data_IF_702682967810
#
_entry.id   IF_702682967810
#
_cell.length_a   1.000
_cell.length_b   1.000
_cell.length_c   1.000
_cell.angle_alpha   90.00
_cell.angle_beta   90.00
_cell.angle_gamma   90.00
#
_symmetry.space_group_name_H-M   'P 1'
#
loop_
_entity.id
_entity.type
_entity.pdbx_description
1 polymer ?
#
# COMPACT_ATOMS: atom_id res chain seq x y z
N UNK A 1 -20.28 -11.08 7.82
CA UNK A 1 -20.69 -12.21 7.36
C UNK A 1 -20.48 -13.47 8.65
N UNK A 2 -21.38 -13.78 9.15
CA UNK A 2 -21.83 -14.79 10.17
C UNK A 2 -22.10 -16.48 9.23
N UNK A 3 -21.45 -16.93 9.18
CA UNK A 3 -21.76 -18.54 8.72
C UNK A 3 -23.37 -19.14 9.65
N UNK A 4 -24.25 -19.24 8.93
CA UNK A 4 -25.29 -20.26 9.70
C UNK A 4 -24.86 -21.71 9.11
N UNK A 5 -25.02 -22.38 10.57
CA UNK A 5 -24.91 -24.00 10.86
C UNK A 5 -26.11 -24.42 10.71
N UNK A 6 -26.85 -24.80 9.86
CA UNK A 6 -27.83 -25.55 9.68
C UNK A 6 -27.37 -27.20 10.25
N UNK A 7 -28.46 -27.31 11.86
CA UNK A 7 -28.04 -28.88 12.27
C UNK A 7 -29.30 -29.71 11.32
N UNK A 8 -28.65 -30.33 11.10
CA UNK A 8 -30.09 -31.42 10.30
C UNK A 8 -30.25 -31.96 11.36
N UNK A 9 -31.29 -32.30 11.82
CA UNK A 9 -32.01 -33.03 12.80
C UNK A 9 -32.75 -34.43 11.84
N UNK A 10 -32.31 -35.98 12.60
CA UNK A 10 -32.80 -36.77 12.12
C UNK A 10 -34.21 -37.32 12.17
N UNK A 11 -34.76 -36.42 11.21
CA UNK A 11 -36.23 -36.95 11.04
C UNK A 11 -36.55 -37.69 9.46
N UNK A 12 -37.07 -38.28 9.51
CA UNK A 12 -36.87 -39.47 8.05
C UNK A 12 -38.13 -39.09 7.98
N UNK A 13 -38.07 -38.10 6.80
CA UNK A 13 -39.12 -37.56 6.26
C UNK A 13 -39.85 -38.35 4.90
N UNK A 14 -40.94 -39.18 5.44
CA UNK A 14 -42.25 -39.98 4.73
C UNK A 14 -42.74 -38.83 3.87
N UNK A 15 -42.41 -38.88 2.47
CA UNK A 15 -43.03 -38.61 1.21
C UNK A 15 -44.58 -39.04 0.96
N UNK A 16 -45.31 -38.15 1.46
CA UNK A 16 -47.10 -38.73 1.22
C UNK A 16 -47.34 -37.98 -0.38
N UNK A 17 -48.25 -38.82 -1.32
CA UNK A 17 -48.71 -38.25 -2.52
C UNK A 17 -49.03 -36.90 -2.33
N UNK A 18 -48.35 -36.49 -3.75
CA UNK A 18 -49.05 -35.13 -3.89
C UNK A 18 -50.37 -34.84 -4.12
N UNK A 19 -51.25 -34.00 -3.64
CA UNK A 19 -52.02 -33.30 -3.80
C UNK A 19 -52.29 -32.40 -4.52
N UNK A 20 -53.38 -31.74 -5.03
CA UNK A 20 -53.66 -31.35 -6.58
C UNK A 20 -53.41 -30.09 -5.96
N UNK A 21 -53.34 -29.21 -4.91
CA UNK A 21 -52.59 -27.99 -4.59
C UNK A 21 -50.90 -27.91 -4.86
N UNK A 22 -50.18 -28.55 -4.73
CA UNK A 22 -49.10 -28.92 -5.32
C UNK A 22 -48.74 -28.16 -6.45
N UNK A 23 -49.32 -27.91 -7.37
CA UNK A 23 -49.12 -27.36 -8.92
C UNK A 23 -48.74 -25.67 -8.90
N UNK A 24 -50.29 -25.49 -8.67
CA UNK A 24 -50.61 -24.31 -9.05
C UNK A 24 -49.60 -23.25 -7.91
N UNK A 25 -49.04 -24.24 -6.59
CA UNK A 25 -47.69 -23.32 -6.01
C UNK A 25 -46.38 -23.39 -6.59
N UNK A 26 -45.59 -24.66 -7.74
CA UNK A 26 -44.69 -24.71 -7.96
C UNK A 26 -45.06 -23.42 -9.26
N UNK A 27 -46.14 -23.33 -9.44
CA UNK A 27 -46.19 -22.28 -11.22
C UNK A 27 -46.04 -21.29 -10.48
N UNK A 28 -46.63 -20.41 -9.81
CA UNK A 28 -46.09 -19.15 -9.10
C UNK A 28 -44.72 -19.27 -8.82
N UNK A 29 -44.37 -19.97 -8.15
CA UNK A 29 -42.63 -20.01 -7.81
C UNK A 29 -41.79 -20.02 -9.02
N UNK A 30 -42.20 -21.26 -10.13
CA UNK A 30 -41.73 -20.83 -11.54
C UNK A 30 -42.11 -19.73 -11.87
N UNK A 31 -43.16 -18.69 -11.87
CA UNK A 31 -43.53 -17.46 -12.26
C UNK A 31 -42.53 -16.46 -11.82
N UNK A 32 -42.57 -16.45 -10.09
CA UNK A 32 -41.75 -15.30 -9.90
C UNK A 32 -40.48 -15.49 -10.09
N UNK A 33 -39.94 -16.99 -10.45
CA UNK A 33 -38.27 -17.07 -10.63
C UNK A 33 -37.79 -16.73 -12.12
N UNK A 34 -39.18 -16.80 -13.01
CA UNK A 34 -39.04 -16.08 -14.81
C UNK A 34 -39.02 -14.85 -14.67
N UNK A 35 -40.03 -14.34 -13.65
CA UNK A 35 -40.28 -12.52 -13.65
C UNK A 35 -39.30 -12.38 -13.16
N UNK A 36 -38.79 -12.43 -12.24
CA UNK A 36 -37.56 -12.02 -11.57
C UNK A 36 -36.06 -12.00 -12.82
N UNK A 37 -36.04 -12.84 -12.92
CA UNK A 37 -34.76 -12.76 -13.80
C UNK A 37 -34.85 -12.36 -15.74
N UNK A 38 -35.90 -12.46 -15.95
CA UNK A 38 -36.70 -11.42 -16.73
C UNK A 38 -36.00 -10.38 -16.53
N UNK A 39 -36.87 -9.79 -15.27
CA UNK A 39 -36.37 -8.52 -15.03
C UNK A 39 -34.89 -8.01 -14.85
N UNK A 40 -34.54 -8.79 -14.32
CA UNK A 40 -33.13 -8.56 -14.00
C UNK A 40 -31.88 -8.51 -15.53
N UNK A 41 -32.66 -9.65 -16.64
CA UNK A 41 -31.93 -9.36 -17.73
C UNK A 41 -32.25 -7.98 -18.31
N UNK A 42 -33.83 -7.34 -18.33
CA UNK A 42 -34.20 -6.18 -18.40
C UNK A 42 -33.39 -5.29 -17.86
N UNK A 43 -33.00 -5.42 -16.91
CA UNK A 43 -32.38 -4.35 -16.13
C UNK A 43 -30.96 -4.24 -16.46
N UNK A 44 -29.94 -5.11 -16.92
CA UNK A 44 -28.92 -5.54 -16.93
C UNK A 44 -28.46 -5.60 -18.78
N UNK A 45 -29.32 -5.50 -19.41
CA UNK A 45 -29.51 -5.54 -21.28
C UNK A 45 -29.87 -4.01 -21.37
N UNK A 46 -30.93 -3.43 -21.05
CA UNK A 46 -31.14 -2.09 -21.05
C UNK A 46 -30.26 -0.80 -20.95
N UNK A 47 -29.77 -1.12 -22.62
CA UNK A 47 -28.96 0.18 -23.09
C UNK A 47 -30.01 1.31 -23.23
N UNK A 48 -29.62 2.55 -22.45
CA UNK A 48 -30.35 3.97 -23.04
C UNK A 48 -30.12 3.69 -24.81
N UNK A 49 -30.99 3.75 -25.26
CA UNK A 49 -31.13 3.80 -26.84
C UNK A 49 -30.51 5.53 -26.79
N UNK A 50 -29.47 6.28 -26.83
CA UNK A 50 -28.83 7.62 -27.79
C UNK A 50 -30.33 7.38 -28.53
N UNK A 51 -30.41 8.81 -28.44
CA UNK A 51 -31.59 9.69 -29.24
C UNK A 51 -30.68 9.76 -29.98
N UNK A 52 -30.62 9.28 -31.61
CA UNK A 52 -30.74 10.26 -32.43
C UNK A 52 -31.48 11.18 -32.83
N UNK A 53 -30.70 12.58 -32.96
CA UNK A 53 -31.44 13.53 -33.83
C UNK A 53 -32.84 13.69 -33.46
N UNK A 54 -33.75 15.02 -32.71
CA UNK A 54 -34.70 15.46 -33.64
C UNK A 54 -34.12 16.69 -34.35
N UNK A 55 -34.09 16.19 -35.09
CA UNK A 55 -34.25 16.68 -35.93
C UNK A 55 -35.72 16.81 -37.52
N UNK A 56 -35.93 18.18 -37.52
CA UNK A 56 -37.30 17.84 -38.13
C UNK A 56 -38.62 17.45 -37.11
N UNK A 57 -38.86 18.70 -36.29
CA UNK A 57 -40.16 19.29 -36.15
C UNK A 57 -40.31 20.61 -35.71
N UNK A 58 -39.25 21.24 -36.15
CA UNK A 58 -39.05 22.74 -36.22
C UNK A 58 -39.85 23.52 -37.95
N UNK A 59 -41.37 23.75 -37.47
CA UNK A 59 -41.79 24.84 -37.90
C UNK A 59 -42.86 25.38 -37.01
N UNK A 60 -42.22 26.13 -35.98
CA UNK A 60 -42.98 27.09 -35.24
C UNK A 60 -42.48 27.73 -34.02
N UNK A 61 -41.39 28.52 -34.03
CA UNK A 61 -41.29 29.48 -32.93
C UNK A 61 -39.60 29.18 -32.23
N UNK A 62 -38.88 29.93 -32.84
CA UNK A 62 -37.47 30.30 -32.72
C UNK A 62 -37.24 31.02 -31.08
N UNK A 63 -37.90 31.77 -30.19
CA UNK A 63 -37.84 32.52 -29.30
C UNK A 63 -38.05 31.41 -28.01
N UNK A 64 -38.31 30.49 -27.97
CA UNK A 64 -37.99 29.73 -26.70
C UNK A 64 -36.80 28.62 -25.77
N UNK A 65 -36.21 28.54 -27.01
CA UNK A 65 -34.84 27.60 -27.15
C UNK A 65 -33.62 28.54 -26.40
N UNK A 66 -33.69 29.56 -27.02
CA UNK A 66 -32.23 30.83 -25.93
C UNK A 66 -32.70 30.90 -24.37
N UNK A 67 -34.51 30.67 -24.34
CA UNK A 67 -34.83 31.05 -23.08
C UNK A 67 -34.51 30.08 -21.80
N UNK A 68 -34.51 28.48 -22.48
CA UNK A 68 -34.69 27.66 -21.78
C UNK A 68 -32.94 27.24 -22.12
N UNK A 69 -32.41 27.49 -22.51
CA UNK A 69 -30.65 27.42 -22.20
C UNK A 69 -29.44 28.55 -21.78
N UNK A 70 -30.33 29.52 -21.42
CA UNK A 70 -30.11 30.94 -20.64
C UNK A 70 -30.76 30.40 -19.33
N UNK A 71 -31.82 29.93 -19.00
CA UNK A 71 -32.02 29.46 -17.57
C UNK A 71 -31.41 27.94 -17.17
N UNK A 72 -31.13 27.30 -18.05
CA UNK A 72 -29.88 26.07 -17.98
C UNK A 72 -28.62 26.87 -17.40
N UNK A 73 -28.09 27.84 -18.09
CA UNK A 73 -26.96 28.30 -17.58
C UNK A 73 -27.07 28.94 -16.28
N UNK A 74 -28.43 29.63 -15.98
CA UNK A 74 -28.45 30.36 -14.90
C UNK A 74 -28.87 29.45 -13.52
N UNK A 75 -29.25 28.27 -13.69
CA UNK A 75 -29.41 27.28 -12.86
C UNK A 75 -28.17 26.77 -12.62
N UNK A 76 -26.98 26.08 -14.03
CA UNK A 76 -25.62 26.08 -13.28
C UNK A 76 -24.73 26.63 -12.60
N UNK A 77 -25.13 27.77 -13.06
CA UNK A 77 -24.17 29.29 -12.07
C UNK A 77 -24.58 29.10 -10.58
N UNK A 78 -25.65 29.12 -10.59
CA UNK A 78 -26.41 29.01 -8.72
C UNK A 78 -26.02 27.96 -8.31
N UNK A 79 -25.70 26.34 -8.99
CA UNK A 79 -25.45 25.21 -8.52
C UNK A 79 -23.88 25.45 -8.48
N UNK A 80 -22.59 25.91 -9.24
CA UNK A 80 -21.74 26.77 -8.71
C UNK A 80 -21.40 27.27 -7.69
N UNK A 81 -22.16 28.57 -7.46
CA UNK A 81 -22.30 29.62 -6.38
C UNK A 81 -22.69 28.73 -4.99
N UNK A 82 -23.69 27.89 -4.75
CA UNK A 82 -24.15 27.18 -3.92
C UNK A 82 -23.18 25.97 -3.08
N UNK A 83 -22.49 25.71 -4.10
CA UNK A 83 -21.72 24.60 -4.33
C UNK A 83 -20.24 25.27 -3.71
N UNK A 84 -19.52 26.52 -3.85
CA UNK A 84 -18.60 27.16 -3.56
C UNK A 84 -18.88 27.87 -2.49
N UNK A 85 -20.38 28.33 -1.98
CA UNK A 85 -20.85 28.80 -0.53
C UNK A 85 -20.69 27.55 0.85
N UNK A 86 -20.89 25.83 0.22
CA UNK A 86 -20.82 25.22 0.98
C UNK A 86 -19.17 24.44 1.25
N UNK A 87 -18.43 24.66 0.12
CA UNK A 87 -17.01 24.48 0.62
C UNK A 87 -16.55 25.49 1.38
N UNK A 88 -16.93 26.98 1.18
CA UNK A 88 -16.05 28.01 2.05
C UNK A 88 -16.44 27.90 3.68
N UNK A 89 -17.87 27.06 3.84
CA UNK A 89 -18.87 27.06 5.01
C UNK A 89 -18.01 26.04 5.53
N UNK A 90 -17.80 24.68 5.28
CA UNK A 90 -17.19 23.28 5.31
C UNK A 90 -15.38 23.90 5.66
N UNK A 91 -14.71 24.45 4.87
CA UNK A 91 -13.57 24.81 5.21
C UNK A 91 -13.90 25.99 6.83
N UNK A 92 -14.75 26.97 7.36
CA UNK A 92 -14.80 27.51 7.97
C UNK A 92 -15.18 26.27 9.11
N UNK A 93 -16.06 25.62 9.14
CA UNK A 93 -17.01 25.20 9.95
C UNK A 93 -15.59 23.40 10.77
N UNK A 94 -14.91 23.35 9.36
CA UNK A 94 -14.13 22.11 9.87
C UNK A 94 -12.78 21.81 9.24
N UNK A 95 -12.00 23.30 9.07
CA UNK A 95 -11.22 23.93 9.24
C UNK A 95 -9.86 22.82 8.20
N UNK A 96 -10.79 21.91 7.38
CA UNK A 96 -9.71 21.35 6.46
C UNK A 96 -9.72 21.97 5.00
N UNK A 97 -8.21 21.77 4.79
CA UNK A 97 -7.40 22.23 3.52
C UNK A 97 -7.80 21.05 2.58
N UNK A 98 -9.13 21.18 1.58
CA UNK A 98 -9.14 20.35 0.52
C UNK A 98 -8.69 21.01 -1.00
N UNK A 99 -8.06 19.78 -1.71
CA UNK A 99 -7.93 20.57 -2.69
C UNK A 99 -9.12 20.84 -3.79
N UNK A 100 -9.02 22.13 -4.12
CA UNK A 100 -10.03 22.85 -4.92
C UNK A 100 -9.99 22.33 -6.20
N UNK A 101 -11.01 21.82 -6.45
CA UNK A 101 -11.66 21.46 -7.73
C UNK A 101 -11.35 22.37 -9.19
N UNK A 102 -11.76 23.13 -8.51
CA UNK A 102 -12.00 24.62 -9.80
C UNK A 102 -10.51 25.09 -10.13
N UNK A 103 -9.53 24.78 -9.53
CA UNK A 103 -8.33 25.71 -9.74
C UNK A 103 -7.39 25.02 -11.62
N UNK A 104 -7.08 26.49 -11.99
CA UNK A 104 -7.03 26.01 -13.00
C UNK A 104 -6.01 25.34 -13.62
N UNK A 105 -6.02 24.50 -14.40
CA UNK A 105 -4.14 23.59 -14.80
C UNK A 105 -4.58 22.14 -13.49
N UNK A 106 -5.83 21.79 -13.22
CA UNK A 106 -5.77 20.73 -12.46
C UNK A 106 -5.94 19.44 -13.71
N UNK A 107 -5.58 18.63 -13.51
CA UNK A 107 -5.53 17.20 -14.62
C UNK A 107 -7.17 16.51 -14.69
N UNK A 108 -7.60 16.22 -15.70
CA UNK A 108 -9.27 15.75 -15.78
C UNK A 108 -9.10 14.86 -15.10
N UNK A 109 -8.42 14.02 -14.88
CA UNK A 109 -8.26 12.59 -14.69
C UNK A 109 -8.15 12.77 -12.38
N UNK A 110 -7.37 13.87 -12.31
CA UNK A 110 -7.59 14.23 -10.82
C UNK A 110 -9.03 14.67 -10.75
N UNK A 111 -9.60 15.33 -11.23
CA UNK A 111 -11.10 15.74 -10.84
C UNK A 111 -11.60 15.03 -10.77
N UNK A 112 -11.80 13.64 -11.46
CA UNK A 112 -12.60 12.74 -11.83
C UNK A 112 -12.59 11.93 -10.57
N UNK A 113 -11.00 11.53 -10.30
CA UNK A 113 -10.62 10.62 -9.20
C UNK A 113 -11.16 11.48 -7.79
N UNK A 114 -10.62 12.69 -7.36
CA UNK A 114 -11.44 13.61 -6.23
C UNK A 114 -12.94 13.67 -6.46
N UNK A 115 -13.61 13.26 -7.08
CA UNK A 115 -15.28 13.52 -7.39
C UNK A 115 -15.85 12.81 -6.41
N UNK A 116 -16.28 13.31 -5.52
CA UNK A 116 -17.73 12.45 -4.57
C UNK A 116 -19.00 12.03 -5.91
N UNK A 117 -18.84 10.64 -5.04
CA UNK A 117 -20.09 9.45 -5.78
C UNK A 117 -20.93 8.99 -4.95
N UNK A 118 -22.42 9.56 -5.17
CA UNK A 118 -23.29 9.31 -4.32
C UNK A 118 -23.69 7.69 -4.66
N UNK A 119 -23.67 6.59 -3.40
CA UNK A 119 -23.91 5.39 -3.31
C UNK A 119 -24.89 4.84 -4.60
N UNK A 120 -24.43 3.98 -5.21
CA UNK A 120 -26.03 3.56 -6.43
C UNK A 120 -27.51 2.91 -5.51
N UNK A 121 -27.36 3.11 -4.22
CA UNK A 121 -28.43 2.47 -3.49
C UNK A 121 -29.07 3.51 -2.51
N UNK A 122 -28.15 4.65 -2.53
CA UNK A 122 -28.13 5.77 -1.67
C UNK A 122 -27.71 5.45 -0.21
N UNK A 123 -28.25 5.86 0.61
CA UNK A 123 -27.78 5.72 2.14
C UNK A 123 -27.06 4.43 2.57
N UNK A 124 -26.16 3.85 2.85
CA UNK A 124 -25.89 2.49 3.44
C UNK A 124 -26.75 2.42 5.09
N UNK A 125 -27.39 1.96 5.34
CA UNK A 125 -28.31 1.41 6.17
C UNK A 125 -27.31 1.29 7.72
N UNK A 126 -26.24 0.79 7.01
CA UNK A 126 -25.17 0.27 8.56
C UNK A 126 -24.27 0.80 8.75
N UNK A 127 -23.60 1.68 8.10
CA UNK A 127 -22.69 2.68 8.12
C UNK A 127 -22.75 3.69 8.48
N UNK A 128 -24.23 4.41 7.52
CA UNK A 128 -24.78 5.57 7.44
C UNK A 128 -24.14 6.34 5.98
N UNK A 129 -23.45 5.72 5.22
CA UNK A 129 -22.39 6.61 4.11
C UNK A 129 -23.58 6.90 3.48
N UNK A 130 -23.61 7.88 2.51
CA UNK A 130 -24.15 8.20 1.03
C UNK A 130 -23.53 9.14 -0.12
N UNK A 131 -22.16 8.52 0.15
CA UNK A 131 -21.06 9.00 -1.22
C UNK A 131 -19.58 7.77 -0.67
N UNK A 132 -19.16 7.21 -1.91
CA UNK A 132 -17.83 7.14 -2.04
C UNK A 132 -17.04 8.45 -2.25
N UNK A 133 -15.92 8.56 -1.41
CA UNK A 133 -14.94 9.02 -1.54
C UNK A 133 -13.84 9.38 -1.71
N UNK A 134 -13.04 9.50 -2.70
CA UNK A 134 -11.14 9.09 -3.21
C UNK A 134 -10.66 9.94 -1.52
N UNK A 135 -9.49 9.01 -1.21
CA UNK A 135 -8.64 9.70 -0.25
C UNK A 135 -7.37 9.70 -1.26
N UNK A 136 -7.23 11.17 -0.90
CA UNK A 136 -5.87 11.76 -1.15
C UNK A 136 -5.21 12.38 0.30
N UNK A 137 -3.45 12.01 0.79
CA UNK A 137 -3.39 12.52 1.71
C UNK A 137 -3.46 14.16 2.12
N UNK A 138 -3.27 14.40 3.06
CA UNK A 138 -3.98 16.12 3.37
C UNK A 138 -2.94 16.89 3.07
N UNK A 139 -1.66 16.48 3.24
CA UNK A 139 -0.65 16.92 2.72
C UNK A 139 -0.37 17.06 1.05
N UNK A 140 -0.95 16.51 0.90
CA UNK A 140 -0.93 16.18 -0.91
C UNK A 140 -1.37 17.84 -1.35
N UNK A 141 -2.23 18.67 -0.65
CA UNK A 141 -2.49 19.71 -1.36
C UNK A 141 -1.38 20.51 -1.47
N UNK A 142 -0.25 21.08 -0.91
CA UNK A 142 0.76 21.70 -0.86
C UNK A 142 1.85 21.01 -2.66
N UNK A 143 1.33 19.72 -2.19
CA UNK A 143 1.43 19.57 -3.90
C UNK A 143 0.66 19.27 -5.17
N UNK A 144 -0.37 19.70 -4.54
CA UNK A 144 -1.23 19.64 -6.39
C UNK A 144 -0.52 20.03 -7.57
N UNK A 145 0.48 20.51 -7.50
CA UNK A 145 0.76 20.80 -8.92
C UNK A 145 1.40 19.22 -9.78
N UNK A 146 2.32 18.77 -8.43
CA UNK A 146 2.68 17.43 -8.71
C UNK A 146 2.12 16.58 -8.94
N UNK A 147 0.81 16.41 -8.08
CA UNK A 147 -0.36 15.63 -7.96
C UNK A 147 -1.02 15.60 -10.04
N UNK A 148 -0.79 16.71 -9.80
CA UNK A 148 -1.81 16.94 -11.52
C UNK A 148 -0.78 16.48 -12.66
N UNK A 149 0.37 17.02 -12.37
CA UNK A 149 1.37 16.31 -13.20
C UNK A 149 1.28 14.81 -13.29
N UNK A 150 1.16 14.21 -12.26
CA UNK A 150 0.90 12.67 -12.31
C UNK A 150 -0.23 12.13 -12.78
N UNK A 151 -1.49 13.01 -12.62
CA UNK A 151 -3.08 12.46 -13.16
C UNK A 151 -3.23 13.09 -14.61
N UNK A 152 -1.71 13.47 -15.41
CA UNK A 152 -2.25 13.97 -16.60
C UNK A 152 -1.52 12.45 -17.45
N UNK A 153 -2.37 12.18 -18.28
CA UNK A 153 -1.95 10.69 -18.69
C UNK A 153 -3.37 10.32 -19.71
N UNK A 154 -3.21 9.44 -20.35
CA UNK A 154 -4.06 9.23 -21.67
C UNK A 154 -4.72 7.59 -21.14
N UNK A 155 -6.14 8.40 -21.04
CA UNK A 155 -7.14 6.83 -20.96
C UNK A 155 -7.19 5.97 -21.45
N UNK A 156 -6.95 4.54 -20.81
CA UNK A 156 -6.39 3.04 -21.55
C UNK A 156 -5.44 3.53 -22.79
N UNK A 157 -4.72 4.14 -22.46
CA UNK A 157 -3.33 4.56 -22.71
C UNK A 157 -2.17 3.60 -22.37
N UNK A 158 -0.76 3.83 -22.60
CA UNK A 158 -0.02 3.37 -21.62
C UNK A 158 0.48 4.39 -20.90
N UNK A 159 0.66 4.40 -19.47
CA UNK A 159 1.12 5.15 -18.37
C UNK A 159 2.42 6.05 -18.46
N UNK A 160 2.46 7.04 -18.22
CA UNK A 160 3.79 7.59 -18.28
C UNK A 160 4.65 6.75 -17.43
N UNK A 161 6.27 7.03 -18.22
CA UNK A 161 7.36 6.86 -16.75
C UNK A 161 8.13 7.61 -16.07
N UNK A 162 7.00 7.56 -15.07
CA UNK A 162 7.19 8.58 -14.07
C UNK A 162 6.92 8.12 -13.08
N UNK A 163 7.46 6.98 -12.33
CA UNK A 163 7.30 6.23 -11.07
C UNK A 163 8.20 7.27 -9.91
N UNK A 164 9.54 7.86 -10.48
CA UNK A 164 9.84 9.16 -9.52
C UNK A 164 9.25 9.93 -9.05
N UNK A 165 8.43 10.49 -9.86
CA UNK A 165 7.00 11.28 -9.48
C UNK A 165 6.39 10.90 -8.36
N UNK A 166 6.22 9.75 -8.58
CA UNK A 166 5.28 9.16 -7.62
C UNK A 166 6.03 8.97 -6.34
N UNK A 167 7.45 8.32 -6.87
CA UNK A 167 8.26 8.48 -5.28
C UNK A 167 8.06 9.77 -4.85
N UNK A 168 8.43 10.74 -5.15
CA UNK A 168 8.27 12.06 -4.26
C UNK A 168 7.27 12.52 -4.27
N UNK A 169 5.92 12.16 -4.60
CA UNK A 169 4.64 12.19 -4.15
C UNK A 169 4.46 11.72 -2.58
N UNK A 170 4.56 10.62 -2.99
CA UNK A 170 4.89 9.83 -1.67
C UNK A 170 5.55 10.14 -0.63
N UNK A 171 6.80 10.87 -1.22
CA UNK A 171 7.78 10.96 0.13
C UNK A 171 6.92 12.57 0.68
N UNK A 172 6.68 13.20 -0.07
CA UNK A 172 5.45 14.47 0.05
C UNK A 172 4.07 14.09 0.90
N UNK A 173 4.19 12.93 0.94
CA UNK A 173 2.82 12.49 2.21
C UNK A 173 1.49 12.27 1.31
N UNK A 174 1.53 12.31 -0.01
CA UNK A 174 0.77 11.83 -0.51
C UNK A 174 0.37 9.98 -1.06
N UNK A 175 0.47 9.35 0.32
CA UNK A 175 -0.01 8.52 0.51
C UNK A 175 -1.75 7.88 0.52
N UNK A 176 -2.43 7.10 0.42
CA UNK A 176 -1.78 6.20 -0.70
C UNK A 176 -2.19 7.13 -1.92
N UNK A 177 -1.19 6.75 -3.51
CA UNK A 177 -1.42 7.66 -4.60
C UNK A 177 -2.82 7.36 -5.49
N UNK A 178 -3.18 8.23 -5.83
CA UNK A 178 -4.28 8.19 -6.61
C UNK A 178 -4.06 7.05 -7.68
N UNK A 179 -4.97 6.24 -8.14
CA UNK A 179 -4.94 5.47 -9.23
C UNK A 179 -5.33 5.73 -10.28
N UNK A 180 -4.62 5.42 -11.31
CA UNK A 180 -4.68 5.71 -12.76
C UNK A 180 -5.55 4.46 -13.77
N UNK A 181 -6.04 4.97 -15.02
CA UNK A 181 -6.58 4.77 -15.71
C UNK A 181 -5.89 4.26 -17.00
N UNK A 182 -4.61 3.91 -17.17
CA UNK A 182 -3.84 3.96 -17.85
C UNK A 182 -3.42 2.57 -17.44
N UNK A 183 -2.13 1.96 -18.90
CA UNK A 183 -1.81 0.68 -19.01
C UNK A 183 -0.53 0.38 -18.56
N UNK A 184 0.04 0.14 -17.14
CA UNK A 184 1.53 -0.03 -16.96
C UNK A 184 2.31 -0.79 -18.05
N UNK A 185 3.83 0.02 -18.21
CA UNK A 185 4.81 -0.36 -19.27
C UNK A 185 4.73 -2.20 -18.78
N UNK A 186 4.58 -2.93 -19.83
CA UNK A 186 5.36 -4.02 -19.93
C UNK A 186 7.13 -3.72 -19.91
N UNK A 187 7.25 -4.94 -18.88
CA UNK A 187 9.04 -4.79 -18.84
C UNK A 187 9.06 -6.27 -19.46
N UNK A 188 10.02 -6.71 -20.56
CA UNK A 188 10.46 -8.38 -20.45
C UNK A 188 10.70 -8.69 -19.15
N UNK A 189 10.27 -10.24 -18.99
CA UNK A 189 10.54 -10.95 -18.18
C UNK A 189 11.91 -11.77 -18.62
N UNK A 190 12.62 -11.40 -19.22
CA UNK A 190 13.46 -12.38 -20.19
C UNK A 190 14.40 -12.86 -18.56
N UNK A 191 14.19 -14.08 -18.56
CA UNK A 191 15.18 -15.10 -17.58
C UNK A 191 14.37 -15.38 -16.02
N UNK A 192 13.14 -14.93 -16.00
CA UNK A 192 12.28 -15.12 -14.99
C UNK A 192 11.55 -16.63 -15.10
N UNK A 193 11.85 -17.61 -13.80
CA UNK A 193 11.16 -18.86 -14.07
C UNK A 193 9.98 -18.83 -13.20
N UNK A 194 9.48 -19.64 -12.99
CA UNK A 194 7.94 -19.67 -12.24
C UNK A 194 8.48 -20.07 -10.92
N UNK A 195 9.82 -20.26 -10.44
CA UNK A 195 10.29 -20.45 -9.29
C UNK A 195 11.58 -20.68 -9.52
N UNK A 196 12.18 -19.55 -8.51
CA UNK A 196 13.51 -19.13 -8.48
C UNK A 196 14.89 -20.51 -8.19
N UNK A 197 15.58 -20.70 -9.27
CA UNK A 197 16.41 -22.01 -8.84
C UNK A 197 17.40 -21.42 -7.70
N UNK A 198 17.79 -20.41 -7.34
CA UNK A 198 18.43 -19.65 -6.60
C UNK A 198 17.83 -18.33 -6.18
N UNK A 199 17.85 -17.97 -4.84
CA UNK A 199 17.74 -16.66 -4.47
C UNK A 199 19.18 -15.64 -4.58
N UNK A 200 20.11 -16.45 -4.88
CA UNK A 200 21.79 -16.09 -4.80
C UNK A 200 22.38 -16.07 -6.61
N UNK A 201 21.40 -15.55 -7.29
CA UNK A 201 21.78 -15.85 -8.33
C UNK A 201 21.67 -14.76 -9.41
N UNK A 202 22.07 -13.82 -10.27
CA UNK A 202 21.49 -13.32 -11.26
C UNK A 202 20.94 -13.22 -11.85
N UNK A 203 19.72 -12.72 -12.24
CA UNK A 203 18.97 -13.02 -13.20
C UNK A 203 19.56 -11.58 -14.27
N UNK A 204 18.42 -11.84 -15.73
CA UNK A 204 18.97 -10.70 -17.02
C UNK A 204 18.64 -9.10 -16.35
N UNK A 205 19.55 -8.58 -16.22
CA UNK A 205 19.35 -7.16 -15.98
C UNK A 205 18.11 -6.08 -17.07
N UNK A 206 17.64 -6.48 -18.61
CA UNK A 206 16.95 -6.04 -18.98
C UNK A 206 15.12 -6.20 -18.09
N UNK A 207 15.11 -7.25 -17.21
CA UNK A 207 14.18 -7.28 -15.96
C UNK A 207 13.40 -6.02 -15.37
N UNK A 208 14.36 -5.11 -14.88
CA UNK A 208 14.49 -4.01 -14.58
C UNK A 208 14.25 -2.59 -14.86
N UNK A 209 13.69 -1.43 -14.49
CA UNK A 209 13.62 -0.24 -15.28
C UNK A 209 14.60 0.35 -14.78
N UNK A 210 15.57 1.02 -15.80
CA UNK A 210 16.40 1.86 -15.15
C UNK A 210 16.31 3.22 -15.99
N UNK A 211 15.12 3.71 -15.64
CA UNK A 211 14.47 4.91 -16.28
C UNK A 211 14.68 5.52 -14.72
N UNK A 212 15.17 6.96 -15.01
CA UNK A 212 14.92 8.07 -13.63
C UNK A 212 15.98 7.39 -12.99
N UNK A 213 16.93 6.56 -13.07
CA UNK A 213 18.10 6.29 -12.09
C UNK A 213 19.14 6.53 -12.55
N UNK A 214 20.22 6.95 -11.79
CA UNK A 214 21.47 7.30 -12.22
C UNK A 214 22.62 6.23 -12.61
N UNK A 215 22.17 5.33 -12.18
CA UNK A 215 22.76 3.37 -12.82
C UNK A 215 21.64 3.67 -13.98
N UNK A 216 22.64 2.22 -15.11
CA UNK A 216 21.73 1.56 -15.84
C UNK A 216 22.29 0.10 -15.81
N UNK A 217 23.00 -0.20 -15.28
CA UNK A 217 23.64 -1.75 -14.78
C UNK A 217 23.50 -1.74 -13.32
N UNK A 218 24.03 -3.01 -12.99
CA UNK A 218 24.11 -4.02 -12.17
C UNK A 218 25.52 -3.45 -11.30
N UNK A 219 26.46 -2.93 -12.16
CA UNK A 219 27.77 -2.99 -12.21
C UNK A 219 28.22 -1.37 -11.68
N UNK A 220 27.42 -0.58 -12.36
CA UNK A 220 27.16 0.28 -11.65
C UNK A 220 26.66 0.39 -10.48
N UNK A 221 25.93 -0.30 -10.21
CA UNK A 221 25.43 -0.03 -8.32
C UNK A 221 26.32 -0.52 -7.45
N UNK A 222 27.02 -1.14 -8.42
CA UNK A 222 27.69 -2.40 -7.15
C UNK A 222 29.10 -1.34 -6.56
N UNK A 223 29.47 -0.56 -7.76
CA UNK A 223 30.85 0.37 -7.72
C UNK A 223 30.18 1.52 -7.43
N UNK A 224 29.06 2.58 -6.80
CA UNK A 224 28.48 2.75 -6.18
C UNK A 224 28.37 2.62 -4.70
N UNK A 225 28.81 3.85 -3.41
CA UNK A 225 27.75 3.71 -2.32
C UNK A 225 26.72 4.29 -2.04
N UNK A 226 25.43 3.33 -2.82
CA UNK A 226 23.94 4.16 -2.91
C UNK A 226 23.35 5.24 -1.37
N UNK A 227 23.80 3.75 -0.07
CA UNK A 227 23.36 4.68 1.11
C UNK A 227 24.76 4.08 2.09
N UNK A 228 24.13 4.01 3.51
CA UNK A 228 25.17 3.22 4.74
C UNK A 228 24.99 1.80 4.46
N UNK A 229 24.19 1.11 3.86
CA UNK A 229 23.99 -0.15 3.63
C UNK A 229 23.58 -1.05 2.74
N UNK A 230 23.98 -0.40 1.65
CA UNK A 230 24.00 -0.68 0.58
C UNK A 230 25.19 -0.34 0.15
N UNK A 231 26.35 -1.21 0.46
CA UNK A 231 27.89 -0.75 -0.47
C UNK A 231 27.85 -2.13 -1.53
N UNK A 232 27.64 -2.38 -1.98
CA UNK A 232 27.77 -3.60 -2.93
C UNK A 232 26.99 -4.79 -2.82
N UNK A 233 26.04 -4.01 -2.14
CA UNK A 233 24.55 -4.91 -1.86
C UNK A 233 23.41 -5.46 -3.25
N UNK A 234 24.09 -5.36 -4.35
CA UNK A 234 23.29 -6.46 -5.87
C UNK A 234 24.35 -7.26 -5.86
N UNK A 235 25.44 -7.50 -5.40
CA UNK A 235 26.56 -8.20 -5.23
C UNK A 235 26.59 -9.54 -4.58
N UNK A 236 25.06 -10.43 -5.07
CA UNK A 236 24.93 -11.78 -4.48
C UNK A 236 25.52 -12.37 -4.55
N UNK A 237 25.86 -13.00 -5.52
CA UNK A 237 26.92 -14.91 -5.83
C UNK A 237 27.72 -14.04 -5.01
N UNK A 238 28.59 -13.03 -4.75
CA UNK A 238 30.56 -13.15 -4.50
C UNK A 238 29.85 -11.75 -3.51
N UNK A 239 30.79 -11.96 -2.51
CA UNK A 239 31.61 -10.34 -1.48
C UNK A 239 30.37 -10.62 -0.02
N UNK A 240 30.27 -9.28 0.36
CA UNK A 240 29.59 -9.32 2.11
C UNK A 240 28.07 -9.88 2.53
N UNK A 241 27.22 -9.53 0.85
CA UNK A 241 25.83 -10.12 1.31
C UNK A 241 25.75 -11.67 1.49
N UNK A 242 26.17 -12.26 1.00
CA UNK A 242 26.48 -13.81 0.58
C UNK A 242 26.54 -14.66 2.17
N UNK A 243 27.68 -13.50 2.96
CA UNK A 243 28.01 -14.07 4.35
C UNK A 243 27.22 -12.95 5.17
N UNK A 244 26.24 -12.17 5.23
CA UNK A 244 25.07 -11.34 6.23
C UNK A 244 24.37 -12.00 6.71
N UNK A 245 24.36 -12.35 7.98
CA UNK A 245 23.40 -13.00 9.11
C UNK A 245 23.99 -14.30 9.27
N UNK A 246 24.62 -14.84 8.65
CA UNK A 246 25.11 -16.74 8.63
C UNK A 246 26.66 -16.22 9.17
N UNK A 247 27.24 -15.18 9.25
CA UNK A 247 28.24 -14.94 9.58
C UNK A 247 28.54 -14.16 10.17
N UNK A 248 29.33 -14.10 11.55
CA UNK A 248 29.77 -13.17 12.29
C UNK A 248 31.30 -12.40 12.02
N UNK A 249 30.93 -10.83 12.06
CA UNK A 249 31.88 -10.21 11.35
C UNK A 249 32.23 -9.24 12.73
N UNK A 250 31.19 -8.72 12.79
CA UNK A 250 31.44 -8.00 14.68
C UNK A 250 30.20 -8.36 15.20
N UNK A 251 31.07 -7.74 16.99
CA UNK A 251 30.25 -8.06 17.98
C UNK A 251 28.49 -7.66 18.21
N UNK A 252 28.50 -7.10 16.82
CA UNK A 252 26.65 -6.45 16.74
C UNK A 252 26.27 -7.22 15.37
N UNK A 253 26.93 -8.24 15.27
CA UNK A 253 26.32 -9.32 13.66
C UNK A 253 25.46 -10.63 14.67
N UNK A 254 24.22 -10.54 14.48
CA UNK A 254 23.48 -11.61 15.01
C UNK A 254 23.26 -12.58 13.75
N UNK A 255 23.03 -13.78 14.05
CA UNK A 255 22.56 -14.99 13.09
C UNK A 255 21.43 -15.48 13.36
N UNK A 256 21.46 -15.39 12.07
CA UNK A 256 19.29 -15.98 11.93
C UNK A 256 19.46 -16.65 12.66
N UNK A 257 19.98 -18.05 12.55
CA UNK A 257 19.61 -19.35 13.21
C UNK A 257 19.65 -18.92 15.07
N UNK A 258 20.76 -18.22 15.13
CA UNK A 258 20.41 -18.10 17.24
C UNK A 258 19.22 -17.21 17.10
N UNK A 259 18.89 -16.44 16.43
CA UNK A 259 17.37 -15.17 16.28
C UNK A 259 16.01 -15.86 16.38
N UNK A 260 16.16 -17.02 15.73
CA UNK A 260 14.89 -17.72 15.19
C UNK A 260 14.79 -18.92 16.55
N UNK A 261 15.97 -19.33 17.32
CA UNK A 261 15.73 -20.27 18.26
C UNK A 261 15.59 -19.37 19.36
N UNK A 262 15.16 -18.03 19.36
CA UNK A 262 15.01 -17.45 20.47
C UNK A 262 13.36 -17.24 20.18
N UNK A 263 13.34 -17.80 19.34
CA UNK A 263 11.44 -17.53 18.71
C UNK A 263 10.87 -18.13 20.10
N UNK A 264 9.66 -17.62 20.27
CA UNK A 264 8.49 -18.81 21.28
C UNK A 264 7.98 -19.92 20.57
N UNK A 265 7.93 -20.77 21.62
CA UNK A 265 7.05 -22.59 21.14
C UNK A 265 6.57 -22.45 19.80
N UNK A 266 6.05 -22.05 19.35
CA UNK A 266 5.13 -21.64 17.78
C UNK A 266 5.83 -20.97 16.65
N UNK A 267 7.31 -20.81 16.75
CA UNK A 267 8.23 -20.55 15.65
C UNK A 267 7.64 -19.16 15.07
N UNK A 268 8.54 -19.14 14.18
CA UNK A 268 8.86 -17.72 13.01
C UNK A 268 8.69 -18.30 11.65
N UNK A 269 7.16 -17.92 11.16
CA UNK A 269 6.71 -17.96 10.15
C UNK A 269 6.61 -16.96 9.12
N UNK A 270 5.80 -15.65 9.48
CA UNK A 270 6.12 -14.63 8.63
C UNK A 270 6.58 -13.26 9.33
N UNK A 271 7.48 -12.96 8.70
CA UNK A 271 8.61 -11.48 9.38
C UNK A 271 8.36 -10.64 7.93
N UNK A 272 8.33 -8.92 8.82
CA UNK A 272 8.35 -7.50 7.98
C UNK A 272 9.40 -7.40 8.20
N UNK A 273 10.04 -7.09 7.27
CA UNK A 273 11.38 -6.53 7.27
C UNK A 273 11.48 -5.23 6.91
N UNK A 274 12.03 -4.23 7.12
CA UNK A 274 12.34 -2.40 6.78
C UNK A 274 13.26 -2.14 6.96
N UNK A 275 13.99 -1.48 5.74
CA UNK A 275 15.16 -1.41 5.56
C UNK A 275 15.97 -2.71 4.78
N UNK A 276 15.43 -3.64 4.41
CA UNK A 276 15.97 -4.38 3.50
C UNK A 276 16.90 -4.07 2.89
N UNK A 277 17.20 -3.58 1.98
CA UNK A 277 18.14 -3.13 0.86
C UNK A 277 17.99 -4.20 -0.22
N UNK A 278 18.61 -4.69 -0.77
CA UNK A 278 18.65 -5.33 -1.96
C UNK A 278 17.65 -6.70 -1.32
N UNK A 279 16.80 -6.72 -0.63
CA UNK A 279 16.38 -8.21 0.22
C UNK A 279 17.36 -9.38 0.54
N UNK A 280 18.36 -9.31 1.03
CA UNK A 280 19.39 -10.62 1.61
C UNK A 280 18.53 -11.30 2.83
N UNK A 281 18.02 -10.05 3.89
CA UNK A 281 17.68 -10.51 4.83
C UNK A 281 16.30 -11.68 4.59
N UNK A 282 15.20 -11.11 3.87
CA UNK A 282 14.25 -11.93 3.03
C UNK A 282 14.47 -13.29 2.53
N UNK A 283 15.74 -13.38 1.97
CA UNK A 283 16.46 -14.41 1.18
C UNK A 283 16.56 -15.31 2.03
N UNK A 284 17.64 -14.78 2.91
CA UNK A 284 18.27 -15.98 4.74
C UNK A 284 17.05 -16.41 5.32
N UNK A 285 15.87 -15.75 5.34
CA UNK A 285 14.77 -16.47 6.08
C UNK A 285 14.27 -16.96 5.09
N UNK A 286 13.68 -17.28 3.81
CA UNK A 286 13.29 -17.87 3.17
C UNK A 286 13.88 -19.35 3.02
N UNK A 287 15.11 -19.34 2.73
CA UNK A 287 16.20 -20.55 3.32
C UNK A 287 15.56 -21.24 4.07
N UNK A 288 14.98 -21.10 5.22
CA UNK A 288 14.44 -21.47 6.67
C UNK A 288 12.72 -21.36 6.45
N UNK A 289 12.16 -21.18 5.41
CA UNK A 289 10.81 -21.29 5.26
C UNK A 289 10.31 -20.25 6.32
N UNK A 290 10.65 -19.18 5.97
CA UNK A 290 10.13 -18.10 6.73
C UNK A 290 9.73 -16.78 5.32
N UNK A 291 8.25 -17.05 5.33
CA UNK A 291 7.75 -15.73 4.19
C UNK A 291 8.46 -14.06 4.87
N UNK A 292 9.19 -13.09 4.09
CA UNK A 292 9.18 -12.07 4.78
C UNK A 292 8.57 -11.20 3.84
N UNK A 293 7.90 -10.03 4.39
CA UNK A 293 7.55 -8.64 3.31
C UNK A 293 8.83 -7.72 3.66
N UNK A 294 9.25 -7.43 2.78
CA UNK A 294 10.81 -6.29 2.63
C UNK A 294 9.68 -5.08 2.17
N UNK A 295 9.86 -4.06 3.31
CA UNK A 295 9.31 -2.43 3.01
C UNK A 295 10.73 -1.81 2.44
N UNK A 296 10.45 -1.31 1.07
CA UNK A 296 11.60 -0.34 0.78
C UNK A 296 11.82 0.43 -0.69
N UNK A 297 11.71 1.86 -0.52
CA UNK A 297 11.30 2.65 -1.81
C UNK A 297 13.13 2.58 -3.01
N UNK A 298 12.53 2.96 -4.08
CA UNK A 298 13.32 2.61 -5.63
C UNK A 298 14.06 3.99 -4.97
N UNK A 299 15.26 4.32 -3.98
CA UNK A 299 16.19 4.97 -4.13
C UNK A 299 17.55 5.03 -4.58
N UNK A 300 17.62 5.62 -5.55
CA UNK A 300 19.07 5.73 -6.49
C UNK A 300 19.06 3.98 -7.42
N UNK A 301 18.31 2.97 -7.30
CA UNK A 301 18.14 2.09 -7.56
C UNK A 301 17.04 0.82 -7.61
N UNK A 302 16.72 -0.12 -8.42
CA UNK A 302 15.32 -0.92 -8.46
C UNK A 302 15.41 -1.62 -7.31
N UNK A 303 14.93 -1.21 -6.46
CA UNK A 303 15.25 -2.32 -5.16
C UNK A 303 13.99 -3.58 -5.49
N UNK A 304 12.77 -2.59 -5.45
CA UNK A 304 11.57 -3.78 -5.38
C UNK A 304 11.48 -4.44 -6.60
N UNK A 305 12.00 -3.92 -7.90
CA UNK A 305 12.33 -5.23 -9.12
C UNK A 305 13.17 -6.03 -8.75
N UNK A 306 14.24 -5.91 -7.92
CA UNK A 306 15.80 -6.53 -7.99
C UNK A 306 14.84 -7.94 -6.39
N UNK A 307 14.13 -7.27 -5.71
CA UNK A 307 13.33 -7.95 -4.60
C UNK A 307 12.64 -9.21 -5.55
N UNK A 308 11.80 -8.42 -6.24
CA UNK A 308 10.44 -9.51 -6.79
C UNK A 308 11.15 -10.37 -7.70
N UNK A 309 12.24 -9.80 -8.57
CA UNK A 309 12.75 -11.15 -9.56
C UNK A 309 14.00 -12.27 -8.87
N UNK A 310 13.82 -12.43 -7.55
CA UNK A 310 14.73 -13.31 -6.51
C UNK A 310 13.53 -13.96 -6.41
N UNK A 311 11.97 -13.48 -6.24
CA UNK A 311 11.25 -14.50 -5.78
C UNK A 311 10.47 -13.95 -4.61
N UNK A 312 11.47 -13.11 -3.97
CA UNK A 312 10.80 -12.51 -2.80
C UNK A 312 9.65 -11.23 -2.80
N UNK A 313 9.19 -11.03 -2.22
CA UNK A 313 7.94 -10.09 -1.83
C UNK A 313 8.65 -8.55 -1.16
N UNK A 314 8.75 -7.69 -1.96
CA UNK A 314 8.83 -6.27 -1.92
C UNK A 314 7.51 -5.77 -1.34
N UNK A 315 7.75 -4.59 -0.92
CA UNK A 315 6.50 -3.23 -0.25
C UNK A 315 7.19 -2.14 -0.56
N UNK A 316 6.40 -1.45 -1.34
CA UNK A 316 6.79 -0.27 -2.18
C UNK A 316 5.96 0.49 -1.24
N UNK A 317 6.65 0.86 -0.10
CA UNK A 317 5.85 1.59 0.93
C UNK A 317 7.04 3.12 1.71
N UNK A 318 6.72 4.19 1.72
CA UNK A 318 7.52 5.15 2.69
C UNK A 318 7.05 4.49 4.51
N UNK A 319 7.72 4.63 5.29
CA UNK A 319 7.97 4.96 6.69
C UNK A 319 7.02 6.34 7.41
N UNK A 320 6.75 6.79 6.90
CA UNK A 320 5.87 8.29 7.22
C UNK A 320 4.70 7.82 7.63
N UNK A 321 4.20 6.60 6.88
CA UNK A 321 2.97 6.08 6.65
C UNK A 321 2.32 4.87 7.62
N UNK A 322 1.49 4.85 8.28
CA UNK A 322 0.86 3.37 9.36
C UNK A 322 1.15 2.24 8.16
N UNK A 323 1.75 1.54 8.87
CA UNK A 323 1.77 -0.16 8.00
C UNK A 323 0.06 -0.46 7.39
N UNK A 324 0.08 -1.01 6.35
CA UNK A 324 -0.95 -1.43 5.90
C UNK A 324 -1.56 -2.64 6.09
N UNK A 325 -1.19 -3.57 7.62
CA UNK A 325 -1.10 -4.57 8.14
C UNK A 325 -2.44 -4.36 9.13
N UNK A 326 -2.86 -5.67 9.78
CA UNK A 326 -3.69 -6.15 10.19
C UNK A 326 -2.64 -5.68 12.02
N UNK A 327 -3.30 -5.29 12.90
CA UNK A 327 -3.02 -5.74 14.07
C UNK A 327 -2.30 -7.03 14.53
N UNK A 328 -1.22 -7.38 14.98
CA UNK A 328 -0.74 -8.79 15.30
C UNK A 328 -0.60 -9.97 13.95
N UNK A 329 -0.38 -8.82 13.12
CA UNK A 329 0.11 -9.98 11.94
C UNK A 329 1.64 -10.77 12.06
N UNK A 330 2.67 -9.83 12.39
CA UNK A 330 3.98 -11.15 12.38
C UNK A 330 4.64 -11.24 13.69
N UNK A 331 5.09 -12.45 13.40
CA UNK A 331 6.05 -13.18 14.29
C UNK A 331 7.15 -12.84 14.68
N UNK A 332 7.66 -11.89 13.70
CA UNK A 332 9.35 -11.17 13.45
C UNK A 332 9.23 -9.55 13.24
N UNK A 333 9.54 -8.69 13.39
CA UNK A 333 9.58 -7.82 12.89
C UNK A 333 11.36 -6.93 13.03
N UNK A 334 12.01 -7.33 11.51
CA UNK A 334 13.28 -6.82 11.65
C UNK A 334 13.39 -5.59 11.47
N UNK A 335 13.98 -4.62 12.09
CA UNK A 335 14.48 -3.30 11.65
C UNK A 335 16.34 -3.25 11.16
N UNK A 336 16.70 -2.78 9.81
CA UNK A 336 18.03 -2.87 9.47
C UNK A 336 18.20 -1.21 9.58
N UNK A 337 19.62 -1.10 10.07
CA UNK A 337 20.09 -0.09 10.06
C UNK A 337 19.49 1.10 9.09
N UNK A 338 19.33 2.45 9.92
CA UNK A 338 18.52 3.43 9.61
C UNK A 338 17.49 3.47 9.70
N UNK A 339 16.01 3.38 10.60
CA UNK A 339 15.31 4.43 10.52
C UNK A 339 15.49 5.47 10.80
N UNK A 340 15.47 6.14 9.46
CA UNK A 340 15.78 8.09 9.72
C UNK A 340 14.72 8.51 9.31
N UNK A 341 14.08 8.45 10.23
CA UNK A 341 12.74 8.57 10.05
C UNK A 341 12.41 10.59 10.25
N UNK A 342 13.68 10.69 10.10
CA UNK A 342 14.00 12.38 10.44
C UNK A 342 14.22 12.71 11.71
N UNK A 343 14.80 14.01 11.35
CA UNK A 343 15.44 13.86 12.88
C UNK A 343 14.55 14.45 14.39
N UNK A 344 13.22 14.26 13.96
CA UNK A 344 12.34 14.65 15.04
C UNK A 344 11.76 13.30 16.32
N UNK A 345 11.96 13.01 17.14
CA UNK A 345 11.63 12.04 17.83
C UNK A 345 10.17 11.71 18.24
N UNK A 346 9.31 12.12 17.55
CA UNK A 346 7.89 11.91 17.51
C UNK A 346 7.51 10.70 16.36
N UNK A 347 8.03 11.24 15.05
CA UNK A 347 8.19 10.30 13.88
C UNK A 347 9.11 8.79 14.67
N UNK A 348 10.22 8.87 15.24
CA UNK A 348 10.64 7.46 15.66
C UNK A 348 9.48 6.50 16.63
N UNK A 349 8.72 7.78 17.83
CA UNK A 349 7.85 7.33 18.28
C UNK A 349 6.76 6.68 17.71
N UNK A 350 5.98 7.25 16.99
CA UNK A 350 5.14 6.85 15.74
C UNK A 350 5.19 5.37 15.36
N UNK A 351 6.24 5.23 14.31
CA UNK A 351 7.15 4.15 13.86
C UNK A 351 7.26 2.96 15.07
N UNK A 352 7.85 3.50 16.13
CA UNK A 352 7.52 1.88 16.94
C UNK A 352 6.37 1.82 17.60
N UNK A 353 5.51 2.67 17.95
CA UNK A 353 3.90 2.07 17.86
C UNK A 353 3.70 1.48 16.79
N UNK A 354 3.76 1.63 15.87
CA UNK A 354 3.32 0.82 14.81
C UNK A 354 3.60 -0.16 14.30
N UNK A 355 5.03 -0.75 14.64
CA UNK A 355 5.90 -1.66 14.76
C UNK A 355 5.60 -2.37 15.89
N UNK A 356 5.33 -2.04 16.93
CA UNK A 356 4.37 -2.68 17.74
C UNK A 356 3.10 -3.26 17.66
N UNK A 357 2.72 -2.75 17.20
CA UNK A 357 0.84 -3.19 16.78
C UNK A 357 0.78 -3.92 15.47
N UNK A 358 1.87 -4.17 14.76
CA UNK A 358 1.92 -5.14 14.05
C UNK A 358 2.52 -6.66 14.19
N UNK A 359 3.17 -6.50 15.49
CA UNK A 359 4.16 -7.42 15.97
C UNK A 359 2.98 -7.89 17.00
N UNK A 360 3.03 -9.72 16.71
CA UNK A 360 2.24 -9.88 17.86
C UNK A 360 2.86 -10.12 19.35
N UNK A 361 1.88 -10.42 19.93
CA UNK A 361 2.60 -10.83 21.53
C UNK A 361 3.75 -12.21 21.23
N UNK A 362 4.49 -12.37 21.70
CA UNK A 362 5.55 -13.36 22.16
C UNK A 362 6.19 -13.44 20.79
N UNK A 363 6.62 -12.23 19.92
CA UNK A 363 6.59 -12.30 18.51
C UNK A 363 8.50 -11.27 18.57
N UNK A 364 9.55 -11.48 17.61
CA UNK A 364 10.28 -10.34 18.27
C UNK A 364 10.74 -9.59 17.48
N UNK A 365 11.00 -8.23 17.94
CA UNK A 365 11.74 -7.11 17.24
C UNK A 365 13.15 -7.68 17.20
N UNK A 366 13.80 -7.48 16.19
CA UNK A 366 14.91 -7.72 16.02
C UNK A 366 15.40 -5.84 15.03
N UNK A 367 16.14 -5.14 16.06
CA UNK A 367 17.04 -4.27 15.63
C UNK A 367 18.32 -4.52 15.12
N UNK A 368 18.79 -4.30 13.74
CA UNK A 368 20.14 -4.63 13.21
C UNK A 368 20.69 -3.12 12.94
N UNK A 369 21.84 -3.55 13.81
CA UNK A 369 23.02 -2.18 13.68
C UNK A 369 22.48 -1.05 13.69
N UNK A 370 21.30 -0.96 14.58
CA UNK A 370 20.31 0.62 14.50
C UNK A 370 21.42 2.03 14.94
N UNK A 371 21.66 2.64 14.01
CA UNK A 371 22.59 3.80 14.08
C UNK A 371 21.81 4.91 15.35
N UNK A 372 22.29 5.22 16.56
CA UNK A 372 21.95 6.21 17.02
C UNK A 372 22.69 7.33 17.11
N UNK A 373 21.98 8.13 16.19
CA UNK A 373 22.95 9.27 15.72
C UNK A 373 23.10 10.70 17.01
N UNK A 374 22.17 10.79 17.51
CA UNK A 374 22.34 11.99 19.15
C UNK A 374 21.74 10.53 20.36
N UNK A 375 22.19 11.40 21.36
CA UNK A 375 21.76 10.63 23.16
C UNK A 375 20.29 11.41 22.78
N UNK A 376 19.43 11.93 22.32
CA UNK A 376 18.17 12.07 22.07
C UNK A 376 17.46 10.72 21.82
N UNK A 377 17.61 10.55 20.45
CA UNK A 377 17.01 9.08 19.86
C UNK A 377 17.73 7.85 20.58
N UNK A 378 18.76 7.59 20.88
CA UNK A 378 18.92 6.82 22.26
C UNK A 378 18.31 6.79 23.31
N UNK A 379 17.72 8.24 23.92
CA UNK A 379 17.04 8.14 24.98
C UNK A 379 15.76 7.36 24.89
N UNK A 380 15.08 7.72 23.58
CA UNK A 380 13.49 7.79 23.10
C UNK A 380 13.48 6.34 23.17
N UNK A 381 14.46 5.83 22.15
CA UNK A 381 14.63 4.65 21.66
C UNK A 381 14.05 3.62 23.32
N UNK A 382 14.97 3.79 24.44
CA UNK A 382 15.41 2.91 25.68
C UNK A 382 14.02 3.23 26.35
N UNK A 383 13.37 4.14 26.25
CA UNK A 383 12.10 4.13 26.96
C UNK A 383 11.03 3.58 26.32
N UNK A 384 10.96 3.89 25.34
CA UNK A 384 9.94 3.05 23.95
C UNK A 384 9.86 1.62 24.64
N UNK A 385 10.98 0.89 24.50
CA UNK A 385 11.59 -0.38 24.67
C UNK A 385 10.78 -0.76 26.29
N UNK A 386 11.23 0.23 26.98
CA UNK A 386 10.69 -0.22 28.82
C UNK A 386 9.26 0.48 28.48
N UNK A 387 8.79 1.42 28.67
CA UNK A 387 7.71 1.25 27.99
C UNK A 387 6.25 0.45 27.64
N UNK A 388 6.92 -0.11 26.78
CA UNK A 388 6.22 -1.25 25.80
C UNK A 388 6.74 -2.45 26.53
N UNK A 389 7.36 -2.55 27.66
CA UNK A 389 7.81 -4.03 28.78
C UNK A 389 8.46 -4.83 27.74
N UNK A 390 9.39 -5.02 26.59
CA UNK A 390 10.09 -5.72 25.83
C UNK A 390 10.48 -6.49 26.43
N UNK A 391 10.65 -7.98 26.37
CA UNK A 391 11.89 -8.73 27.33
C UNK A 391 13.25 -8.68 26.47
N UNK A 392 14.67 -8.10 27.12
CA UNK A 392 15.78 -7.97 26.11
C UNK A 392 16.06 -9.12 25.69
N UNK A 393 16.47 -9.96 24.84
CA UNK A 393 16.81 -11.31 24.89
C UNK A 393 18.22 -11.56 24.34
N UNK A 394 18.76 -10.33 23.74
CA UNK A 394 20.02 -10.37 23.38
C UNK A 394 20.07 -8.73 22.97
N UNK A 395 21.08 -7.90 23.73
CA UNK A 395 21.28 -6.58 23.50
C UNK A 395 22.95 -6.52 23.50
N UNK A 396 23.16 -5.36 21.87
CA UNK A 396 24.70 -5.23 21.92
C UNK A 396 24.85 -4.21 21.55
N UNK A 397 25.64 -3.10 21.80
CA UNK A 397 26.06 -1.51 21.95
C UNK A 397 27.49 -2.23 20.94
N UNK A 398 27.45 -1.52 19.97
CA UNK A 398 28.98 -1.65 19.52
C UNK A 398 29.05 -0.05 18.94
N UNK A 399 30.20 0.43 18.96
CA UNK A 399 30.89 1.65 17.92
C UNK A 399 31.55 1.62 17.16
N UNK A 400 31.36 2.30 15.93
CA UNK A 400 32.22 2.29 14.40
C UNK A 400 32.69 3.07 14.43
N UNK A 401 33.54 3.43 13.87
CA UNK A 401 34.35 4.89 13.41
C UNK A 401 34.12 5.37 11.82
N UNK A 402 33.73 6.15 11.88
CA UNK A 402 33.07 6.31 10.63
C UNK A 402 34.60 7.25 9.31
N UNK A 403 34.05 7.13 8.11
CA UNK A 403 35.11 7.76 7.69
C UNK A 403 35.91 9.50 7.41
N UNK A 404 35.41 10.09 8.46
CA UNK A 404 35.45 11.17 9.31
C UNK A 404 36.39 11.14 10.53
N UNK A 405 36.64 9.93 11.02
CA UNK A 405 37.50 9.67 12.29
C UNK A 405 36.19 9.84 13.94
N UNK A 406 34.83 10.15 13.74
CA UNK A 406 34.04 10.13 14.26
C UNK A 406 33.63 9.04 14.92
N UNK A 407 33.38 8.63 16.33
CA UNK A 407 32.99 7.47 17.00
C UNK A 407 31.56 7.66 16.56
N UNK A 408 30.62 6.26 16.10
CA UNK A 408 29.07 6.49 15.63
C UNK A 408 28.42 4.98 16.64
N UNK A 409 27.47 5.41 17.31
CA UNK A 409 26.96 4.05 18.15
C UNK A 409 26.07 3.27 17.54
N UNK A 410 26.27 2.08 17.75
CA UNK A 410 24.97 1.24 17.02
C UNK A 410 24.32 0.40 18.27
N UNK A 411 23.13 0.01 17.56
CA UNK A 411 22.57 -0.75 18.49
C UNK A 411 21.88 -2.17 18.06
N UNK A 412 22.31 -3.38 18.00
CA UNK A 412 21.95 -4.39 18.08
C UNK A 412 21.18 -5.57 18.58
N UNK A 413 19.76 -5.33 19.08
CA UNK A 413 18.91 -6.54 19.87
C UNK A 413 17.39 -7.33 19.20
N UNK A 414 17.62 -8.23 19.65
CA UNK A 414 16.70 -8.88 19.81
C UNK A 414 15.20 -8.81 20.87
N UNK A 415 14.41 -8.39 21.15
CA UNK A 415 13.58 -8.08 21.94
C UNK A 415 12.32 -8.63 21.83
N UNK A 416 11.41 -8.98 22.54
CA UNK A 416 9.90 -10.09 22.83
C UNK A 416 9.01 -9.22 23.35
N UNK A 417 8.00 -9.17 22.55
CA UNK A 417 6.76 -8.35 22.77
C UNK A 417 6.19 -9.15 24.02
N UNK A 418 5.49 -8.44 25.47
CA UNK A 418 5.34 -9.12 26.37
C UNK A 418 3.73 -9.61 25.74
N UNK A 419 3.25 -10.42 26.52
CA UNK A 419 1.92 -10.26 26.50
C UNK A 419 1.17 -9.14 27.70
N UNK A 420 0.05 -8.47 27.09
CA UNK A 420 -0.70 -6.84 27.76
C UNK A 420 -1.58 -7.35 27.73
N UNK A 421 -2.19 -8.11 29.48
CA UNK A 421 -3.54 -7.81 29.73
C UNK A 421 -4.29 -6.81 30.30
#
# INVERSE_FOLDING_TARGET
>A
MGSVSLKIGDGTARFKRASICSSAVNLLMLFSVITTNLFALYAFTYTPRDHPQLGHLVHHTPKNISLISEQVALILSEIESSQKKLAQMEKEILGYESIDLGRPNLANELKVFLQHHLLPLGKDSRTGITEMVASVGHSCEKSVDLLSQYMNYKINGPCPDDWSLGQKLILSGCEPLSRRRCFAKAIPKVGLESFPVSLWKNVSEKIYSWSGLGCKNLACLNSKKLNRDCAGCFEITKGYETQKYVKVRSKNDFLIDDVLAMGSNGGIRIGFDIGGGSGTFAARMAERNVTVVTATLNVDAPFNEFIAARGLFPLYLSLDHRFPFYDNTFDLVHAANGLDVGGRSEKLEFLLFDIDRVLRAGGLLWLDNFYCSNDDKKRVLTRLIEQFRYKKLKWVVGEKINGAGKSEAYLSAVLQKPVRV
#
